data_IF_314069125034
#
_entry.id   IF_314069125034
#
_cell.length_a   1.000
_cell.length_b   1.000
_cell.length_c   1.000
_cell.angle_alpha   90.00
_cell.angle_beta   90.00
_cell.angle_gamma   90.00
#
_symmetry.space_group_name_H-M   'P 1'
#
loop_
_entity.id
_entity.type
_entity.pdbx_description
1 polymer ?
#
# COMPACT_ATOMS: atom_id res chain seq x y z
N UNK A 1 -37.29 -11.87 34.12
CA UNK A 1 -36.02 -12.87 33.27
C UNK A 1 -35.37 -12.05 32.90
N UNK A 2 -34.28 -11.77 33.73
CA UNK A 2 -32.64 -10.67 33.66
C UNK A 2 -32.00 -11.53 32.62
N UNK A 3 -31.93 -10.36 31.60
CA UNK A 3 -30.68 -10.45 30.26
C UNK A 3 -29.30 -10.26 31.40
N UNK A 4 -28.95 -11.29 31.62
CA UNK A 4 -27.23 -11.29 31.69
C UNK A 4 -26.18 -11.33 30.76
N UNK A 5 -25.87 -10.47 31.08
CA UNK A 5 -23.83 -10.41 30.63
C UNK A 5 -23.50 -10.24 29.25
N UNK A 6 -23.45 -9.00 28.86
CA UNK A 6 -22.36 -9.17 27.91
C UNK A 6 -20.83 -9.28 28.11
N UNK A 7 -20.56 -10.05 28.04
CA UNK A 7 -19.25 -10.35 28.92
C UNK A 7 -17.98 -9.91 27.55
N UNK A 8 -17.38 -8.66 28.81
CA UNK A 8 -16.07 -7.57 27.93
C UNK A 8 -15.04 -9.02 27.56
N UNK A 9 -15.02 -8.82 25.97
CA UNK A 9 -13.58 -9.76 26.30
C UNK A 9 -12.22 -9.06 26.30
N UNK A 10 -11.64 -9.51 27.12
CA UNK A 10 -9.87 -8.94 27.70
C UNK A 10 -9.34 -9.51 26.48
N UNK A 11 -9.07 -7.75 26.07
CA UNK A 11 -8.00 -7.50 25.45
C UNK A 11 -6.82 -8.05 26.12
N UNK A 12 -6.34 -9.43 25.84
CA UNK A 12 -5.08 -10.08 26.57
C UNK A 12 -3.63 -9.76 25.20
N UNK A 13 -3.35 -8.71 25.56
CA UNK A 13 -2.28 -8.04 24.51
C UNK A 13 -1.21 -9.03 23.86
N UNK A 14 -1.54 -8.81 22.69
CA UNK A 14 -1.13 -9.70 21.55
C UNK A 14 0.30 -8.82 21.73
N UNK A 15 1.19 -10.07 22.07
CA UNK A 15 2.37 -10.30 22.16
C UNK A 15 3.19 -9.64 20.20
N UNK A 16 3.05 -8.76 20.15
CA UNK A 16 3.82 -8.40 18.29
C UNK A 16 4.90 -8.99 18.54
N UNK A 17 4.80 -10.22 17.82
CA UNK A 17 5.59 -10.50 16.74
C UNK A 17 6.43 -10.16 15.81
N UNK A 18 7.70 -9.53 15.94
CA UNK A 18 8.44 -8.21 15.11
C UNK A 18 9.82 -8.59 14.23
N UNK A 19 8.98 -9.04 13.56
CA UNK A 19 10.60 -10.03 12.55
C UNK A 19 10.09 -9.44 11.19
N UNK A 20 9.37 -8.77 10.77
CA UNK A 20 9.29 -7.77 9.29
C UNK A 20 9.54 -6.87 9.95
N UNK A 21 11.29 -6.28 8.62
CA UNK A 21 11.56 -5.15 9.19
C UNK A 21 10.73 -3.86 8.42
N UNK A 22 10.51 -2.86 9.09
CA UNK A 22 9.71 -1.80 8.95
C UNK A 22 10.39 -0.88 7.68
N UNK A 23 9.13 -0.62 6.89
CA UNK A 23 9.65 -0.36 5.79
C UNK A 23 10.02 1.20 5.91
N UNK A 24 11.25 1.79 5.44
CA UNK A 24 11.69 2.96 5.40
C UNK A 24 12.01 3.81 4.08
N UNK A 25 12.07 5.08 3.56
CA UNK A 25 12.73 5.11 2.08
C UNK A 25 13.89 5.73 2.89
N UNK A 26 15.06 5.20 2.18
CA UNK A 26 16.50 4.61 2.30
C UNK A 26 16.99 6.18 1.29
N UNK A 27 18.09 6.91 1.72
CA UNK A 27 18.92 7.55 0.70
C UNK A 27 19.00 7.31 -0.44
N UNK A 28 19.94 6.00 -0.73
CA UNK A 28 19.36 5.70 -1.94
C UNK A 28 18.19 5.35 -2.75
N UNK A 29 17.27 5.04 -2.01
CA UNK A 29 15.98 5.00 -2.69
C UNK A 29 15.61 6.44 -2.99
N UNK A 30 16.23 7.34 -2.48
CA UNK A 30 15.66 8.68 -2.75
C UNK A 30 16.17 9.28 -3.95
N UNK A 31 17.64 9.01 -3.81
CA UNK A 31 18.65 9.11 -5.25
C UNK A 31 18.13 8.80 -6.42
N UNK A 32 17.69 7.56 -6.16
CA UNK A 32 17.44 7.14 -7.38
C UNK A 32 15.87 7.38 -8.15
N UNK A 33 14.95 8.07 -7.10
CA UNK A 33 13.63 8.57 -7.40
C UNK A 33 14.00 9.66 -8.16
N UNK A 34 14.56 10.44 -7.31
CA UNK A 34 15.50 11.95 -7.62
C UNK A 34 15.98 11.78 -9.08
N UNK A 35 16.87 10.77 -9.60
CA UNK A 35 17.38 10.49 -10.94
C UNK A 35 16.19 10.05 -11.88
N UNK A 36 15.38 9.31 -12.05
CA UNK A 36 14.07 9.08 -12.45
C UNK A 36 12.86 10.52 -12.55
N UNK A 37 12.96 11.16 -11.48
CA UNK A 37 12.11 12.43 -11.66
C UNK A 37 13.10 13.34 -12.68
N UNK A 38 14.25 13.87 -12.66
CA UNK A 38 14.71 14.50 -13.58
C UNK A 38 15.01 14.05 -14.93
N UNK A 39 15.15 12.95 -15.19
CA UNK A 39 15.14 12.32 -16.73
C UNK A 39 13.31 12.42 -17.00
N UNK A 40 12.61 12.38 -16.48
CA UNK A 40 11.41 12.39 -16.78
C UNK A 40 10.87 13.83 -17.25
N UNK A 41 11.61 14.83 -16.05
CA UNK A 41 11.18 16.08 -16.56
C UNK A 41 12.01 16.97 -17.58
N UNK A 42 12.98 16.13 -18.00
CA UNK A 42 14.12 16.87 -19.00
C UNK A 42 12.98 15.91 -20.41
N UNK A 43 12.10 14.86 -20.34
CA UNK A 43 11.30 14.37 -21.65
C UNK A 43 9.70 15.38 -21.16
N UNK A 44 9.90 15.56 -20.40
CA UNK A 44 8.35 16.50 -20.02
C UNK A 44 7.52 15.20 -19.82
N UNK A 45 7.65 14.23 -19.06
CA UNK A 45 6.90 12.91 -18.82
C UNK A 45 6.46 13.41 -17.29
N UNK A 46 5.59 12.73 -16.32
CA UNK A 46 5.03 12.96 -15.60
C UNK A 46 5.40 11.36 -15.07
N UNK A 47 5.63 10.85 -13.91
CA UNK A 47 5.64 9.34 -13.30
C UNK A 47 5.70 8.42 -14.72
N UNK A 48 7.21 8.66 -15.26
CA UNK A 48 7.47 7.56 -16.03
C UNK A 48 7.58 5.94 -15.86
N UNK A 49 7.63 5.30 -16.63
CA UNK A 49 7.82 3.74 -16.29
C UNK A 49 8.56 3.48 -15.29
N UNK A 50 9.81 4.16 -15.29
CA UNK A 50 10.91 3.84 -14.67
C UNK A 50 10.61 3.69 -13.00
N UNK A 51 9.83 4.87 -12.74
CA UNK A 51 9.20 5.07 -11.09
C UNK A 51 8.30 4.64 -11.04
N UNK A 52 6.86 3.87 -11.95
CA UNK A 52 6.09 3.20 -11.92
C UNK A 52 7.00 1.84 -11.67
N UNK A 53 7.18 1.71 -12.32
CA UNK A 53 8.67 0.11 -12.18
C UNK A 53 8.46 0.03 -10.82
N UNK A 54 9.38 1.07 -10.00
CA UNK A 54 10.24 1.33 -9.01
C UNK A 54 9.11 0.79 -7.89
N UNK A 55 8.11 1.45 -7.77
CA UNK A 55 6.99 1.86 -7.06
C UNK A 55 6.44 0.61 -6.71
N UNK A 56 5.60 -0.01 -8.05
CA UNK A 56 5.55 -1.75 -7.49
C UNK A 56 6.03 -2.61 -6.98
N UNK A 57 7.55 -2.03 -7.46
CA UNK A 57 8.15 -3.06 -6.62
C UNK A 57 8.42 -3.04 -5.20
N UNK A 58 9.04 -1.90 -5.19
CA UNK A 58 8.75 -1.15 -3.75
C UNK A 58 7.42 -1.66 -2.42
N UNK A 59 6.45 -1.67 -2.59
CA UNK A 59 5.24 -1.85 -2.45
C UNK A 59 4.84 -3.24 -2.34
N UNK A 60 5.38 -4.33 -3.46
CA UNK A 60 5.61 -5.44 -3.28
C UNK A 60 6.33 -5.92 -2.10
N UNK A 61 7.00 -5.37 -1.74
CA UNK A 61 7.78 -5.67 -0.15
C UNK A 61 7.06 -5.81 1.08
N UNK A 62 6.14 -5.04 0.86
CA UNK A 62 5.11 -4.83 2.27
C UNK A 62 4.32 -4.99 2.20
N UNK A 63 3.48 -5.67 1.07
CA UNK A 63 2.09 -6.32 0.39
C UNK A 63 2.14 -7.84 1.21
N UNK A 64 1.11 -8.09 1.67
CA UNK A 64 0.29 -9.07 2.48
C UNK A 64 0.36 -10.16 0.60
N UNK A 65 0.59 -11.68 1.18
CA UNK A 65 0.34 -12.28 -0.06
C UNK A 65 -0.74 -13.14 0.19
N UNK A 66 -1.56 -12.23 -0.67
CA UNK A 66 -3.15 -12.37 -0.74
C UNK A 66 -3.50 -13.42 -1.58
N UNK A 67 -2.74 -14.10 -2.57
CA UNK A 67 -3.11 -15.48 -3.59
C UNK A 67 -2.63 -16.22 -1.97
N UNK A 68 -1.63 -16.55 -1.69
CA UNK A 68 -1.38 -17.34 -0.57
C UNK A 68 -2.93 -17.61 0.08
N UNK A 69 -3.01 -16.08 0.54
CA UNK A 69 -4.13 -16.44 1.89
C UNK A 69 -5.69 -16.89 0.92
N UNK A 70 -6.04 -16.65 -0.57
CA UNK A 70 -6.93 -16.63 -1.01
C UNK A 70 -6.99 -18.17 -1.05
N UNK A 71 -5.43 -18.58 -1.45
CA UNK A 71 -5.87 -20.47 -2.05
C UNK A 71 -6.12 -21.29 -0.77
N UNK A 72 -5.66 -20.89 0.68
CA UNK A 72 -6.11 -21.46 1.82
C UNK A 72 -7.13 -21.24 2.09
N UNK A 73 -8.13 -19.93 2.25
CA UNK A 73 -9.01 -19.79 2.52
C UNK A 73 -10.23 -20.60 1.50
N UNK A 74 -10.04 -20.91 0.55
CA UNK A 74 -10.77 -20.86 -0.55
C UNK A 74 -10.56 -23.22 0.05
N UNK A 75 -9.60 -24.00 0.58
CA UNK A 75 -9.21 -24.60 1.05
C UNK A 75 -10.60 -24.80 1.91
N UNK A 76 -10.35 -24.12 2.94
CA UNK A 76 -10.54 -24.22 4.37
C UNK A 76 -12.19 -23.50 5.15
N UNK A 77 -12.45 -23.25 3.56
CA UNK A 77 -14.08 -22.56 3.63
C UNK A 77 -15.33 -22.48 4.32
N UNK A 78 -15.70 -24.29 4.40
CA UNK A 78 -16.31 -24.64 5.20
C UNK A 78 -16.24 -24.79 6.45
N UNK A 79 -14.67 -24.60 6.88
CA UNK A 79 -14.30 -24.49 8.68
C UNK A 79 -14.60 -23.29 9.50
N UNK A 80 -14.18 -22.19 7.92
CA UNK A 80 -14.16 -20.76 8.88
C UNK A 80 -15.66 -20.11 8.63
N UNK A 81 -16.87 -20.80 8.23
CA UNK A 81 -18.41 -20.59 8.22
C UNK A 81 -18.37 -20.50 10.10
N UNK A 82 -18.01 -21.95 10.41
CA UNK A 82 -17.71 -22.77 11.69
C UNK A 82 -17.14 -22.56 12.50
N UNK A 83 -16.00 -21.59 12.49
CA UNK A 83 -15.11 -21.37 13.77
C UNK A 83 -14.94 -20.13 14.12
N UNK A 84 -14.70 -19.74 15.56
CA UNK A 84 -13.96 -18.58 15.76
C UNK A 84 -13.04 -18.14 14.95
N UNK A 85 -12.44 -16.97 15.27
CA UNK A 85 -11.78 -15.99 15.11
C UNK A 85 -10.05 -16.59 15.55
N UNK A 86 -10.00 -17.59 16.06
CA UNK A 86 -8.96 -18.22 16.75
C UNK A 86 -8.58 -19.34 15.57
N UNK A 87 -8.85 -19.95 15.00
CA UNK A 87 -8.75 -20.90 13.62
C UNK A 87 -8.03 -20.67 12.58
N UNK A 88 -8.45 -18.75 12.51
CA UNK A 88 -7.36 -18.60 10.93
C UNK A 88 -5.72 -18.26 11.53
N UNK A 89 -5.32 -17.46 12.53
CA UNK A 89 -3.86 -17.67 13.27
C UNK A 89 -3.06 -18.82 13.06
N UNK A 90 -4.08 -20.39 13.32
CA UNK A 90 -3.41 -21.95 13.24
C UNK A 90 -3.22 -21.75 11.45
N UNK A 91 -3.60 -21.75 10.34
CA UNK A 91 -3.94 -22.09 9.44
C UNK A 91 -2.79 -21.28 8.75
N UNK A 92 -2.96 -20.07 8.77
CA UNK A 92 -1.89 -18.99 8.56
C UNK A 92 -0.31 -18.42 9.12
N UNK A 93 -0.35 -19.32 10.28
CA UNK A 93 1.24 -18.33 10.99
C UNK A 93 1.74 -17.20 11.05
N UNK A 94 0.79 -16.31 10.50
CA UNK A 94 0.88 -14.99 10.37
C UNK A 94 -0.48 -14.13 11.57
N UNK A 95 -0.79 -13.32 12.51
CA UNK A 95 -1.49 -13.08 13.10
C UNK A 95 -2.55 -12.47 11.86
N UNK A 96 -3.27 -12.98 11.11
CA UNK A 96 -4.57 -12.43 10.20
C UNK A 96 -5.41 -12.83 10.99
N UNK A 97 -6.49 -11.97 11.09
CA UNK A 97 -8.09 -12.02 11.23
C UNK A 97 -8.98 -12.35 10.52
N UNK A 98 -10.19 -12.81 10.56
CA UNK A 98 -10.78 -12.52 9.60
C UNK A 98 -12.30 -12.96 9.98
N UNK A 99 -13.58 -12.43 9.83
CA UNK A 99 -14.63 -11.88 9.90
C UNK A 99 -16.01 -13.18 9.08
N UNK A 100 -16.40 -13.15 9.78
CA UNK A 100 -17.62 -14.48 9.23
C UNK A 100 -18.59 -12.96 8.86
N UNK A 101 -19.37 -12.51 8.09
CA UNK A 101 -21.04 -11.60 8.13
C UNK A 101 -21.62 -12.21 7.38
N UNK A 102 -22.35 -12.91 8.21
CA UNK A 102 -24.13 -13.32 8.23
C UNK A 102 -25.07 -12.87 7.76
N UNK A 103 -25.31 -11.38 8.48
CA UNK A 103 -26.46 -10.53 8.36
C UNK A 103 -26.32 -9.89 7.50
N UNK A 104 -27.68 -9.74 6.80
CA UNK A 104 -28.11 -8.75 5.65
C UNK A 104 -28.17 -9.04 4.57
N UNK A 105 -28.03 -8.34 2.85
CA UNK A 105 -28.22 -9.13 1.89
C UNK A 105 -26.89 -9.99 1.17
N UNK A 106 -26.15 -10.48 1.93
CA UNK A 106 -25.27 -11.48 1.74
C UNK A 106 -24.25 -12.32 2.82
N UNK A 107 -23.62 -13.29 2.10
CA UNK A 107 -22.72 -13.45 3.20
C UNK A 107 -21.12 -13.47 2.56
N UNK A 108 -20.24 -12.52 3.51
CA UNK A 108 -18.87 -11.98 3.12
C UNK A 108 -17.94 -12.77 4.04
N UNK A 109 -16.28 -12.70 4.13
CA UNK A 109 -15.50 -13.28 4.99
C UNK A 109 -14.29 -12.07 4.48
N UNK A 110 -14.37 -11.13 5.52
CA UNK A 110 -13.03 -10.30 5.62
C UNK A 110 -12.08 -10.72 6.48
N UNK A 111 -10.98 -10.59 5.54
CA UNK A 111 -9.59 -10.57 6.13
C UNK A 111 -8.71 -9.34 6.15
N UNK A 112 -8.56 -9.55 7.94
CA UNK A 112 -7.87 -8.20 8.89
C UNK A 112 -5.86 -8.79 8.42
N UNK A 113 -5.48 -7.90 8.38
CA UNK A 113 -3.63 -7.86 8.72
C UNK A 113 -3.43 -8.08 10.32
N UNK A 114 -2.13 -7.72 10.19
CA UNK A 114 -1.62 -7.63 12.09
C UNK A 114 -2.12 -6.40 12.48
N UNK A 115 -2.15 -5.15 11.58
CA UNK A 115 -2.07 -4.07 11.69
C UNK A 115 -3.66 -3.36 11.72
N UNK A 116 -4.68 -4.62 11.63
CA UNK A 116 -6.95 -4.72 11.62
C UNK A 116 -6.96 -3.88 10.60
N UNK A 117 -6.00 -3.76 9.33
CA UNK A 117 -6.32 -3.78 7.87
C UNK A 117 -7.13 -4.63 7.65
N UNK A 118 -8.43 -4.48 6.81
CA UNK A 118 -9.11 -5.12 6.22
C UNK A 118 -7.87 -5.54 4.64
N UNK A 119 -7.52 -6.27 4.34
CA UNK A 119 -6.72 -6.90 3.21
C UNK A 119 -7.53 -7.74 1.63
N UNK A 120 -8.50 -8.59 2.13
CA UNK A 120 -9.05 -9.29 1.24
C UNK A 120 -10.52 -9.18 1.90
N UNK A 121 -11.61 -9.36 0.79
CA UNK A 121 -13.06 -9.67 1.33
C UNK A 121 -13.07 -10.76 0.38
N UNK A 122 -13.89 -12.10 0.51
CA UNK A 122 -14.85 -12.64 -0.20
C UNK A 122 -16.29 -12.55 -0.13
N UNK A 123 -16.73 -11.93 -1.15
CA UNK A 123 -18.52 -11.94 -1.23
C UNK A 123 -18.93 -12.85 -2.00
N UNK A 124 -20.15 -13.87 -1.21
CA UNK A 124 -20.38 -14.63 -1.90
C UNK A 124 -21.81 -14.48 -2.88
N UNK A 125 -21.63 -15.11 -4.58
CA UNK A 125 -21.88 -14.89 -5.79
C UNK A 125 -21.24 -13.45 -6.18
N UNK A 126 -19.87 -12.75 -5.75
CA UNK A 126 -19.35 -11.44 -6.35
C UNK A 126 -18.06 -12.41 -6.55
N UNK A 127 -17.43 -12.66 -5.51
CA UNK A 127 -15.92 -13.21 -5.54
C UNK A 127 -15.00 -12.85 -4.49
N UNK A 128 -13.43 -13.08 -4.78
CA UNK A 128 -12.80 -11.83 -4.03
C UNK A 128 -12.47 -10.83 -4.42
N UNK A 129 -12.24 -9.72 -3.60
CA UNK A 129 -11.93 -8.50 -3.59
C UNK A 129 -10.62 -8.09 -2.81
N UNK A 130 -9.78 -7.59 -3.59
CA UNK A 130 -8.66 -6.96 -2.49
C UNK A 130 -8.42 -5.55 -2.11
N UNK A 131 -7.78 -5.17 -0.88
CA UNK A 131 -7.40 -4.28 -0.75
C UNK A 131 -6.29 -3.79 -0.18
N UNK A 132 -5.78 -2.63 -0.33
CA UNK A 132 -4.42 -1.85 -0.06
C UNK A 132 -4.51 -2.21 1.50
N UNK A 133 -3.39 -1.91 2.12
CA UNK A 133 -3.36 -2.35 3.28
C UNK A 133 -2.45 -0.96 3.77
N UNK A 134 -2.57 -0.01 4.86
CA UNK A 134 -2.11 1.24 5.61
C UNK A 134 -0.46 1.43 4.88
N UNK A 135 0.10 -0.47 5.06
CA UNK A 135 1.64 -0.56 4.31
C UNK A 135 1.56 0.06 3.31
N UNK A 136 1.12 -0.52 2.08
CA UNK A 136 1.22 0.03 1.00
C UNK A 136 1.14 1.52 0.62
N UNK A 137 0.01 2.10 1.07
CA UNK A 137 -0.53 3.55 0.81
C UNK A 137 0.96 4.10 1.84
N UNK A 138 1.07 3.77 2.73
CA UNK A 138 2.64 4.69 3.12
C UNK A 138 3.71 4.37 2.13
N UNK A 139 3.81 3.32 1.64
CA UNK A 139 5.06 3.33 0.44
C UNK A 139 4.77 4.33 -0.69
N UNK A 140 3.45 4.25 -1.01
CA UNK A 140 2.78 4.62 -2.26
C UNK A 140 2.62 6.42 -1.89
N UNK A 141 2.64 7.09 -0.75
CA UNK A 141 2.48 8.31 -0.39
C UNK A 141 4.20 8.85 -0.05
N UNK A 142 4.82 7.97 0.38
CA UNK A 142 6.35 8.66 0.48
C UNK A 142 7.30 8.69 -0.87
N UNK A 143 6.94 7.53 -1.27
CA UNK A 143 7.52 7.69 -2.62
C UNK A 143 7.05 8.62 -4.16
N UNK A 144 5.45 9.18 -4.02
CA UNK A 144 4.91 9.93 -4.42
C UNK A 144 5.50 11.27 -4.09
N UNK A 145 5.45 11.38 -2.70
CA UNK A 145 6.28 12.76 -2.13
C UNK A 145 7.71 13.00 -2.70
N UNK A 146 8.60 12.09 -2.50
CA UNK A 146 10.01 12.53 -3.04
C UNK A 146 9.76 12.73 -4.55
N UNK A 147 8.92 11.71 -5.38
CA UNK A 147 9.36 11.83 -6.36
C UNK A 147 8.74 13.31 -7.18
N UNK A 148 7.89 13.97 -6.54
CA UNK A 148 6.86 15.26 -6.82
C UNK A 148 8.14 16.03 -6.31
N UNK A 149 8.66 16.07 -5.34
CA UNK A 149 9.37 16.94 -4.85
C UNK A 149 10.82 17.32 -6.00
N UNK A 150 11.14 16.00 -6.45
CA UNK A 150 12.75 15.95 -7.23
C UNK A 150 11.98 16.57 -8.58
N UNK A 151 10.96 16.07 -9.08
CA UNK A 151 10.21 16.44 -10.75
C UNK A 151 10.03 18.00 -10.76
N UNK A 152 9.31 18.65 -9.81
CA UNK A 152 8.94 20.03 -9.88
C UNK A 152 10.54 20.65 -9.42
N UNK A 153 11.38 20.75 -8.60
CA UNK A 153 12.81 21.19 -8.68
C UNK A 153 13.72 21.01 -9.79
N UNK A 154 13.74 19.86 -10.41
CA UNK A 154 14.17 19.65 -12.09
C UNK A 154 12.66 20.44 -13.07
N UNK A 155 12.13 20.69 -13.39
CA UNK A 155 11.23 21.63 -13.74
C UNK A 155 11.71 23.06 -13.51
N UNK A 156 11.56 23.37 -12.17
CA UNK A 156 11.79 24.67 -12.39
C UNK A 156 13.63 25.02 -12.81
N UNK A 157 14.18 24.41 -12.72
CA UNK A 157 15.63 24.39 -12.62
C UNK A 157 15.49 24.38 -14.40
N UNK A 158 15.40 23.62 -15.15
CA UNK A 158 14.55 23.85 -17.01
C UNK A 158 14.19 24.92 -17.17
N UNK A 159 13.31 25.59 -16.71
CA UNK A 159 12.35 26.64 -17.10
C UNK A 159 13.29 28.03 -16.77
N UNK A 160 13.99 27.76 -15.54
CA UNK A 160 14.56 29.11 -15.12
C UNK A 160 15.76 29.56 -16.11
N UNK A 161 16.80 27.95 -16.79
CA UNK A 161 17.63 28.37 -17.48
C UNK A 161 17.05 28.39 -19.29
N UNK A 162 15.77 28.43 -19.29
CA UNK A 162 15.34 28.40 -20.67
C UNK A 162 15.23 30.15 -20.46
N UNK A 163 14.42 30.79 -19.49
CA UNK A 163 14.17 32.23 -18.94
C UNK A 163 15.62 33.06 -19.10
N UNK A 164 17.19 32.69 -18.71
CA UNK A 164 17.80 32.97 -18.75
C UNK A 164 18.34 33.24 -20.56
N UNK A 165 18.38 32.09 -20.60
CA UNK A 165 19.00 32.23 -22.54
C UNK A 165 18.46 33.16 -23.26
N UNK A 166 16.88 33.43 -22.90
CA UNK A 166 15.73 34.44 -23.48
C UNK A 166 16.29 35.50 -23.19
N UNK A 167 17.23 35.84 -21.67
CA UNK A 167 17.24 37.73 -21.73
C UNK A 167 18.83 37.68 -22.39
N UNK A 168 19.30 37.29 -22.59
CA UNK A 168 21.27 36.91 -23.45
C UNK A 168 20.95 37.52 -25.04
N UNK A 169 19.60 36.58 -25.56
CA UNK A 169 19.68 36.72 -26.57
C UNK A 169 18.50 38.16 -27.28
N UNK A 170 18.22 38.78 -26.67
CA UNK A 170 17.45 39.90 -26.30
C UNK A 170 18.18 41.05 -26.16
N UNK A 171 19.15 41.78 -26.60
CA UNK A 171 19.28 42.89 -27.01
C UNK A 171 21.16 43.41 -27.58
N UNK A 172 20.95 43.03 -29.22
CA UNK A 172 21.87 44.02 -29.97
C UNK A 172 21.91 44.69 -30.76
N UNK A 173 21.48 45.42 -30.65
CA UNK A 173 20.33 46.44 -32.05
C UNK A 173 21.58 47.61 -31.76
N UNK A 174 22.68 47.41 -32.62
CA UNK A 174 23.51 48.04 -32.94
C UNK A 174 23.80 48.29 -34.40
N UNK A 175 22.85 49.04 -34.92
CA UNK A 175 23.05 49.60 -36.28
C UNK A 175 22.30 50.93 -36.63
#
# INVERSE_FOLDING_TARGET
MDITGIAKSHQAGIQKASSRKEWKLSDSLREQIAGYAREDAAQGVYMGNKFLALRKSEVAKVAPDRSALMGKLNQNMKEIREADERWLRLLFGEPYEAKFQSEGTGSAVHVYDRNGDEILTYTTGVGWHEKESKAETQVHGALKAAYYDAYHAARQEINSGIAGMEVQGGFDARA
#
